data_IF_680550204055
#
_entry.id   IF_680550204055
#
_cell.length_a   1.000
_cell.length_b   1.000
_cell.length_c   1.000
_cell.angle_alpha   90.00
_cell.angle_beta   90.00
_cell.angle_gamma   90.00
#
_symmetry.space_group_name_H-M   'P 1'
#
loop_
_entity.id
_entity.type
_entity.pdbx_description
1 polymer ?
#
# COMPACT_ATOMS: atom_id res chain seq x y z
N UNK A 1 -13.27 -19.52 -17.50
CA UNK A 1 -14.41 -20.35 -16.53
C UNK A 1 -15.96 -19.25 -16.60
N UNK A 2 -16.99 -19.40 -16.55
CA UNK A 2 -18.09 -18.59 -16.91
C UNK A 2 -18.04 -18.43 -15.34
N UNK A 3 -18.57 -17.20 -14.93
CA UNK A 3 -18.85 -16.74 -13.34
C UNK A 3 -20.27 -16.89 -13.37
N UNK A 4 -20.52 -17.71 -11.79
CA UNK A 4 -22.25 -18.18 -12.11
C UNK A 4 -23.05 -16.97 -11.70
N UNK A 5 -22.38 -15.82 -11.04
CA UNK A 5 -23.06 -14.78 -10.52
C UNK A 5 -22.81 -13.45 -11.78
N UNK A 6 -23.36 -12.71 -12.41
CA UNK A 6 -23.14 -12.04 -13.15
C UNK A 6 -22.63 -10.59 -12.25
N UNK A 7 -21.69 -9.84 -12.99
CA UNK A 7 -20.64 -8.70 -12.57
C UNK A 7 -21.00 -7.74 -11.29
N UNK A 8 -22.52 -7.45 -12.19
CA UNK A 8 -23.24 -5.99 -11.64
C UNK A 8 -24.00 -6.60 -10.14
N UNK A 9 -23.54 -7.59 -9.86
CA UNK A 9 -24.75 -7.91 -8.52
C UNK A 9 -22.78 -8.91 -7.47
N UNK A 10 -21.84 -9.03 -8.20
CA UNK A 10 -20.93 -9.68 -7.08
C UNK A 10 -20.27 -8.65 -6.37
N UNK A 11 -19.95 -7.64 -7.50
CA UNK A 11 -19.38 -6.42 -7.03
C UNK A 11 -19.73 -5.71 -6.23
N UNK A 12 -20.97 -5.27 -5.99
CA UNK A 12 -22.07 -4.30 -4.93
C UNK A 12 -21.73 -5.09 -4.06
N UNK A 13 -22.16 -6.73 -4.12
CA UNK A 13 -22.59 -7.41 -2.98
C UNK A 13 -21.30 -7.59 -2.17
N UNK A 14 -19.85 -7.77 -2.60
CA UNK A 14 -18.79 -8.07 -2.20
C UNK A 14 -18.28 -6.57 -1.41
N UNK A 15 -18.52 -5.33 -2.01
CA UNK A 15 -18.04 -4.09 -1.50
C UNK A 15 -18.99 -3.79 -0.09
N UNK A 16 -20.53 -4.04 -0.07
CA UNK A 16 -21.57 -4.15 0.94
C UNK A 16 -20.63 -5.25 1.85
N UNK A 17 -20.21 -6.31 2.03
CA UNK A 17 -19.57 -7.11 2.92
C UNK A 17 -18.52 -6.58 3.47
N UNK A 18 -17.61 -6.06 2.25
CA UNK A 18 -16.10 -5.90 2.78
C UNK A 18 -16.46 -4.46 3.80
N UNK A 19 -17.58 -3.74 3.36
CA UNK A 19 -17.21 -2.38 4.09
C UNK A 19 -18.45 -2.53 5.40
N UNK A 20 -19.09 -3.51 5.62
CA UNK A 20 -19.80 -3.63 6.82
C UNK A 20 -18.44 -4.54 7.40
N UNK A 21 -18.33 -5.75 7.50
CA UNK A 21 -17.07 -6.66 8.18
C UNK A 21 -15.46 -6.01 8.55
N UNK A 22 -15.40 -4.66 7.34
CA UNK A 22 -13.77 -4.34 7.65
C UNK A 22 -14.13 -2.70 8.17
N UNK A 23 -15.08 -2.26 8.04
CA UNK A 23 -15.14 -0.63 8.19
C UNK A 23 -14.79 0.01 7.11
N UNK A 24 -14.79 -0.47 5.69
CA UNK A 24 -13.84 -0.40 4.63
C UNK A 24 -14.10 1.69 4.34
N UNK A 25 -12.95 2.35 4.02
CA UNK A 25 -12.79 3.50 3.99
C UNK A 25 -12.23 3.89 2.87
N UNK A 26 -12.60 4.17 1.85
CA UNK A 26 -11.62 5.01 0.73
C UNK A 26 -11.28 6.80 0.79
N UNK A 27 -10.45 7.14 0.76
CA UNK A 27 -9.91 8.51 1.09
C UNK A 27 -9.78 8.90 -0.56
N UNK A 28 -9.05 10.14 -1.09
CA UNK A 28 -8.56 10.80 -2.42
C UNK A 28 -9.42 10.36 -3.45
N UNK A 29 -10.59 9.43 -3.38
CA UNK A 29 -11.47 9.30 -4.94
C UNK A 29 -11.24 10.04 -5.93
N UNK A 30 -11.40 11.18 -5.31
CA UNK A 30 -10.92 12.60 -6.52
C UNK A 30 -9.69 12.29 -7.68
N UNK A 31 -8.79 11.77 -6.86
CA UNK A 31 -7.18 11.44 -7.75
C UNK A 31 -7.42 10.24 -8.59
N UNK A 32 -8.31 10.03 -8.79
CA UNK A 32 -8.24 8.39 -9.75
C UNK A 32 -8.87 9.31 -10.72
N UNK A 33 -8.11 9.31 -11.86
CA UNK A 33 -8.17 9.58 -13.27
C UNK A 33 -9.66 8.54 -13.99
N UNK A 34 -10.48 9.69 -14.06
CA UNK A 34 -12.03 9.02 -15.03
C UNK A 34 -11.70 8.50 -16.65
N UNK A 35 -10.45 8.53 -16.98
CA UNK A 35 -10.39 8.20 -18.33
C UNK A 35 -8.87 8.43 -18.61
N UNK A 36 -8.63 7.79 -19.90
CA UNK A 36 -6.97 7.04 -20.28
C UNK A 36 -6.32 6.22 -19.56
N UNK A 37 -5.18 5.84 -20.35
CA UNK A 37 -4.61 4.44 -19.50
C UNK A 37 -4.29 4.47 -18.21
N UNK A 38 -4.27 3.59 -17.45
CA UNK A 38 -4.34 4.10 -15.65
C UNK A 38 -3.72 2.65 -15.01
N UNK A 39 -2.35 2.96 -14.65
CA UNK A 39 -1.81 1.57 -13.95
C UNK A 39 -1.67 1.72 -12.52
N UNK A 40 -2.99 1.08 -11.88
CA UNK A 40 -2.66 0.99 -10.03
C UNK A 40 -1.44 0.51 -9.68
N UNK A 41 -0.65 1.10 -8.78
CA UNK A 41 0.19 0.65 -7.76
C UNK A 41 -0.03 0.35 -6.60
N UNK A 42 -0.20 -0.51 -5.76
CA UNK A 42 -0.72 -0.69 -4.19
C UNK A 42 0.20 -1.40 -3.30
N UNK A 43 0.31 -1.36 -2.10
CA UNK A 43 1.40 -1.76 -1.09
C UNK A 43 0.64 -3.02 -1.15
N UNK A 44 1.46 -4.20 -0.89
CA UNK A 44 0.46 -5.55 -0.60
C UNK A 44 1.09 -5.88 1.06
N UNK A 45 0.28 -6.47 1.88
CA UNK A 45 -0.21 -6.75 2.84
C UNK A 45 -0.82 -8.20 3.91
N UNK A 46 -1.96 -8.05 2.60
CA UNK A 46 -2.73 -9.12 3.25
C UNK A 46 -3.04 -9.54 1.47
N UNK A 47 -3.92 -10.82 2.23
CA UNK A 47 -4.12 -11.79 1.06
C UNK A 47 -5.96 -10.91 0.37
N UNK A 48 -5.95 -10.07 1.19
CA UNK A 48 -7.75 -9.32 1.13
C UNK A 48 -7.08 -7.99 0.07
N UNK A 49 -5.63 -7.39 0.17
CA UNK A 49 -5.94 -6.50 -0.73
C UNK A 49 -6.13 -6.67 -1.97
N UNK A 50 -6.48 -7.57 -3.02
CA UNK A 50 -6.44 -7.45 -4.50
C UNK A 50 -8.35 -7.54 -4.38
N UNK A 51 -8.80 -8.38 -3.41
CA UNK A 51 -10.24 -8.41 -3.01
C UNK A 51 -10.68 -7.15 -2.93
N UNK A 52 -9.91 -6.06 -1.91
CA UNK A 52 -10.30 -4.50 -1.67
C UNK A 52 -10.28 -3.70 -2.72
N UNK A 53 -9.36 -3.41 -3.89
CA UNK A 53 -8.82 -2.94 -4.81
C UNK A 53 -10.15 -3.51 -6.03
N UNK A 54 -10.42 -4.44 -6.06
CA UNK A 54 -11.40 -5.04 -7.35
C UNK A 54 -12.68 -4.39 -6.63
N UNK A 55 -12.79 -4.54 -5.78
CA UNK A 55 -14.22 -3.74 -4.82
C UNK A 55 -14.81 -2.26 -4.91
N UNK A 56 -13.69 -1.54 -4.48
CA UNK A 56 -13.51 -0.09 -4.10
C UNK A 56 -13.13 0.45 -5.24
N UNK A 57 -12.65 0.25 -5.93
CA UNK A 57 -11.64 1.14 -7.55
C UNK A 57 -13.27 1.57 -7.98
N UNK A 58 -12.99 2.38 -8.66
CA UNK A 58 -14.43 2.54 -9.77
C UNK A 58 -14.23 2.00 -11.34
N UNK A 59 -13.09 1.34 -11.56
CA UNK A 59 -13.20 0.66 -12.66
C UNK A 59 -12.82 -0.87 -11.83
N UNK A 60 -13.19 -2.02 -12.69
CA UNK A 60 -12.95 -3.25 -12.71
C UNK A 60 -11.28 -3.85 -12.97
N UNK A 61 -10.54 -3.29 -12.16
CA UNK A 61 -9.57 -3.93 -12.67
C UNK A 61 -8.88 -5.30 -12.86
N UNK A 62 -7.76 -5.15 -13.73
CA UNK A 62 -7.10 -6.46 -13.75
C UNK A 62 -5.42 -6.55 -13.21
N UNK A 63 -5.52 -7.85 -12.20
CA UNK A 63 -4.16 -8.04 -11.71
C UNK A 63 -3.48 -9.02 -11.89
N UNK A 64 -2.01 -8.95 -11.51
CA UNK A 64 -0.94 -9.85 -12.29
C UNK A 64 -0.99 -10.74 -11.07
N UNK A 65 -0.98 -12.26 -10.61
CA UNK A 65 -1.07 -13.08 -10.16
C UNK A 65 0.27 -14.63 -10.26
N UNK A 66 1.06 -14.24 -9.42
CA UNK A 66 1.81 -15.23 -9.46
C UNK A 66 1.19 -16.92 -9.48
N UNK A 67 2.10 -17.95 -10.92
CA UNK A 67 0.69 -19.03 -11.28
C UNK A 67 0.86 -19.76 -9.88
N UNK A 68 2.12 -20.03 -9.19
CA UNK A 68 1.89 -20.59 -7.92
C UNK A 68 0.95 -20.20 -7.26
N UNK A 69 0.78 -19.10 -6.77
CA UNK A 69 -0.32 -18.60 -6.00
C UNK A 69 -1.64 -18.67 -6.59
N UNK A 70 -1.67 -18.63 -7.61
CA UNK A 70 -3.49 -18.85 -8.49
C UNK A 70 -3.60 -20.23 -7.82
N UNK A 71 -2.58 -21.53 -8.28
CA UNK A 71 -2.94 -22.84 -7.63
C UNK A 71 -3.13 -22.86 -6.28
N UNK A 72 -2.81 -22.11 -5.54
CA UNK A 72 -3.45 -22.54 -3.93
C UNK A 72 -5.07 -22.82 -4.26
N UNK A 73 -5.65 -23.89 -2.99
CA UNK A 73 -6.75 -24.18 -3.17
C UNK A 73 -7.80 -23.06 -2.12
N UNK A 74 -6.88 -22.40 -1.43
CA UNK A 74 -7.53 -21.48 -0.71
C UNK A 74 -7.75 -19.77 -1.43
N UNK A 75 -6.41 -19.89 -2.08
CA UNK A 75 -6.79 -18.65 -2.96
C UNK A 75 -8.15 -18.58 -4.55
N UNK A 76 -8.07 -19.32 -4.45
CA UNK A 76 -9.09 -19.48 -5.74
C UNK A 76 -10.07 -19.10 -5.61
N UNK A 77 -11.05 -18.90 -4.47
CA UNK A 77 -12.43 -18.20 -3.85
C UNK A 77 -12.38 -16.77 -4.63
N UNK A 78 -10.62 -16.33 -3.77
CA UNK A 78 -10.37 -14.84 -4.18
C UNK A 78 -10.53 -14.56 -5.73
N UNK A 79 -9.65 -15.26 -6.39
CA UNK A 79 -9.29 -15.48 -7.85
C UNK A 79 -10.79 -15.28 -8.53
N UNK A 80 -11.73 -15.74 -8.19
CA UNK A 80 -13.33 -15.57 -8.54
C UNK A 80 -13.64 -14.01 -8.49
N UNK A 81 -13.39 -13.14 -7.43
CA UNK A 81 -13.58 -11.86 -7.12
C UNK A 81 -13.00 -11.07 -8.26
N UNK A 82 -11.97 -11.22 -8.93
CA UNK A 82 -10.83 -10.50 -9.88
C UNK A 82 -11.07 -10.61 -11.11
N UNK A 83 -10.54 -10.44 -11.86
CA UNK A 83 -9.92 -10.58 -13.09
C UNK A 83 -8.56 -10.64 -12.68
N UNK A 84 -7.96 -12.35 -12.77
CA UNK A 84 -6.71 -12.40 -12.65
C UNK A 84 -5.95 -12.52 -13.94
N UNK A 85 -5.29 -12.35 -13.98
CA UNK A 85 -3.79 -12.92 -15.08
C UNK A 85 -2.37 -13.94 -14.16
N UNK A 86 -2.97 -15.41 -14.48
CA UNK A 86 -1.67 -15.89 -13.88
C UNK A 86 -0.50 -15.79 -14.69
N UNK A 87 0.08 -15.39 -13.72
CA UNK A 87 1.76 -14.92 -14.18
C UNK A 87 3.13 -15.73 -13.90
N UNK A 88 4.30 -15.67 -14.40
CA UNK A 88 5.46 -16.04 -14.00
C UNK A 88 6.49 -14.80 -13.98
N UNK A 89 6.78 -14.33 -12.88
CA UNK A 89 7.65 -13.18 -13.07
C UNK A 89 8.89 -13.78 -13.71
N UNK A 90 9.47 -14.37 -14.04
CA UNK A 90 10.64 -14.85 -15.10
C UNK A 90 9.98 -15.25 -16.16
N UNK A 91 9.27 -15.15 -16.56
CA UNK A 91 8.97 -14.81 -18.01
C UNK A 91 8.95 -13.64 -19.01
N UNK A 92 9.33 -12.82 -19.85
CA UNK A 92 9.40 -11.62 -19.88
C UNK A 92 7.95 -11.01 -21.08
N UNK A 93 7.22 -12.51 -21.63
CA UNK A 93 5.59 -12.35 -22.28
C UNK A 93 5.14 -11.57 -21.44
N UNK A 94 4.66 -11.90 -19.96
CA UNK A 94 4.14 -11.40 -18.68
C UNK A 94 4.15 -9.86 -19.04
N UNK A 95 5.04 -8.86 -19.00
CA UNK A 95 5.41 -7.33 -19.11
C UNK A 95 4.36 -6.76 -20.30
N UNK A 96 4.47 -7.87 -21.43
CA UNK A 96 3.93 -7.58 -22.53
C UNK A 96 1.92 -7.67 -22.62
N UNK A 97 1.91 -8.57 -22.24
CA UNK A 97 0.26 -8.72 -21.68
C UNK A 97 0.01 -7.50 -20.96
N UNK A 98 0.82 -7.46 -19.83
CA UNK A 98 0.15 -6.23 -19.22
C UNK A 98 0.41 -5.02 -19.91
N UNK A 99 1.06 -4.56 -20.46
CA UNK A 99 1.15 -3.68 -21.14
C UNK A 99 0.31 -3.55 -22.36
N UNK A 100 -0.65 -5.00 -23.42
CA UNK A 100 -1.47 -4.81 -23.70
C UNK A 100 -3.00 -4.63 -23.57
N UNK A 101 -3.29 -5.06 -21.92
CA UNK A 101 -4.30 -4.71 -21.41
C UNK A 101 -4.41 -2.99 -20.89
N UNK A 102 -3.51 -2.55 -20.81
CA UNK A 102 -3.29 -1.13 -20.48
C UNK A 102 -3.96 -0.30 -21.39
N UNK A 103 -3.03 -0.73 -22.65
CA UNK A 103 -3.20 -0.09 -23.84
C UNK A 103 -4.62 -0.83 -24.88
N UNK A 104 -5.29 -1.47 -24.26
CA UNK A 104 -6.47 -1.59 -24.42
C UNK A 104 -7.78 -0.73 -23.71
N UNK A 105 -6.85 0.41 -23.10
CA UNK A 105 -7.73 0.74 -21.72
C UNK A 105 -8.32 0.13 -20.38
N UNK A 106 -7.86 -0.95 -19.99
CA UNK A 106 -8.18 -1.16 -19.09
C UNK A 106 -6.91 -1.36 -17.56
N UNK A 107 -7.89 -1.40 -16.77
CA UNK A 107 -6.76 -0.60 -15.34
C UNK A 107 -5.99 -1.51 -14.79
N UNK A 108 -5.09 -1.75 -14.69
CA UNK A 108 -4.37 -2.63 -14.60
C UNK A 108 -3.42 -2.71 -12.77
N UNK A 109 -3.93 -3.46 -11.77
CA UNK A 109 -3.04 -3.40 -10.47
C UNK A 109 -1.78 -4.24 -10.35
N UNK A 110 -1.08 -3.56 -10.06
CA UNK A 110 0.73 -4.55 -9.94
C UNK A 110 0.74 -3.76 -8.02
N UNK A 111 1.41 -5.09 -7.40
CA UNK A 111 1.97 -4.83 -6.18
C UNK A 111 3.13 -5.28 -6.66
N UNK A 112 3.82 -3.72 -6.14
CA UNK A 112 5.40 -3.87 -6.69
C UNK A 112 6.29 -4.46 -6.01
N UNK A 113 6.03 -4.24 -4.72
CA UNK A 113 6.79 -4.93 -4.35
C UNK A 113 6.94 -7.29 -4.78
N UNK A 114 6.33 -7.51 -5.34
CA UNK A 114 6.21 -8.70 -6.37
C UNK A 114 5.86 -9.72 -4.93
N UNK A 115 5.59 -9.34 -3.48
CA UNK A 115 5.15 -10.57 -2.79
C UNK A 115 4.44 -9.90 -1.45
N UNK A 116 3.85 -10.44 -0.88
CA UNK A 116 2.78 -10.09 0.79
C UNK A 116 4.20 -9.66 1.50
N UNK A 117 4.31 -8.58 2.07
CA UNK A 117 5.12 -7.71 3.13
C UNK A 117 5.44 -8.79 3.95
N UNK A 118 6.85 -8.85 4.02
CA UNK A 118 7.12 -9.47 5.59
C UNK A 118 7.85 -8.18 6.99
N UNK A 119 7.81 -7.10 6.33
CA UNK A 119 8.43 -6.10 7.53
C UNK A 119 7.01 -5.50 7.64
N UNK A 120 5.87 -5.31 6.73
CA UNK A 120 5.09 -4.09 7.29
C UNK A 120 4.89 -3.12 7.03
N UNK A 121 6.04 -2.19 6.34
CA UNK A 121 6.37 -1.40 5.41
C UNK A 121 6.56 -1.38 4.33
N UNK A 122 6.65 -0.19 3.57
CA UNK A 122 7.53 -0.80 1.56
C UNK A 122 8.53 -1.27 1.72
N UNK A 123 8.42 -2.24 0.92
CA UNK A 123 9.66 -3.44 1.01
C UNK A 123 10.32 -3.03 -0.35
N UNK A 124 11.52 -3.53 -0.88
CA UNK A 124 11.71 -3.40 -3.05
C UNK A 124 11.11 -3.46 -3.59
N UNK A 125 10.76 -2.18 -4.14
CA UNK A 125 9.78 -2.35 -5.47
C UNK A 125 10.74 -2.67 -6.87
N UNK A 126 10.36 -3.67 -7.63
CA UNK A 126 10.91 -3.58 -8.86
C UNK A 126 10.56 -3.35 -10.26
N UNK A 127 11.22 -3.16 -10.95
CA UNK A 127 11.00 -1.92 -12.13
C UNK A 127 10.22 -1.89 -13.38
N UNK A 128 9.07 -3.59 -13.02
CA UNK A 128 8.19 -3.78 -13.90
C UNK A 128 7.01 -2.22 -13.80
N UNK A 129 6.82 -2.10 -13.13
CA UNK A 129 5.56 -0.85 -13.20
C UNK A 129 6.35 0.18 -13.68
N UNK A 130 7.13 0.62 -13.17
CA UNK A 130 7.95 1.84 -14.39
C UNK A 130 7.98 2.04 -15.80
N UNK A 131 8.59 0.27 -15.57
CA UNK A 131 8.49 -0.15 -17.63
C UNK A 131 7.20 -0.16 -17.94
N UNK A 132 5.80 -0.79 -17.75
CA UNK A 132 4.87 -0.45 -18.29
C UNK A 132 4.18 1.11 -18.58
N UNK A 133 4.58 1.58 -16.89
CA UNK A 133 4.20 3.22 -17.52
C UNK A 133 4.92 3.62 -18.50
N UNK A 134 5.95 3.78 -18.68
CA UNK A 134 6.43 4.46 -19.30
C UNK A 134 6.49 4.18 -20.97
N UNK A 135 6.45 2.46 -21.08
CA UNK A 135 5.98 1.66 -22.22
C UNK A 135 4.59 2.04 -23.02
N UNK A 136 3.37 2.28 -22.04
CA UNK A 136 2.00 2.44 -22.43
C UNK A 136 1.81 3.69 -22.56
N UNK A 137 2.90 4.85 -21.89
CA UNK A 137 2.01 6.24 -21.35
C UNK A 137 0.93 6.37 -20.05
N UNK A 138 0.86 5.17 -19.40
CA UNK A 138 0.27 5.12 -18.18
C UNK A 138 0.49 5.79 -17.10
N UNK A 139 -1.13 6.44 -16.85
CA UNK A 139 -1.02 7.39 -15.53
C UNK A 139 -0.84 6.09 -14.69
N UNK A 140 0.29 6.55 -13.21
CA UNK A 140 -0.08 5.69 -12.09
C UNK A 140 -0.38 6.35 -11.52
N UNK A 141 -1.16 5.37 -10.57
CA UNK A 141 -2.21 5.67 -9.51
C UNK A 141 -1.81 5.16 -8.49
N UNK A 142 -1.16 5.82 -7.50
CA UNK A 142 -0.60 5.18 -6.01
C UNK A 142 -1.92 4.73 -4.70
N UNK A 143 -2.39 3.30 -4.74
CA UNK A 143 -2.97 3.47 -3.38
C UNK A 143 -2.39 2.71 -2.34
N UNK A 144 -2.20 3.29 -1.18
CA UNK A 144 -2.10 2.64 -0.13
C UNK A 144 -3.23 2.00 0.73
N UNK A 145 -2.82 0.47 1.25
CA UNK A 145 -3.97 0.12 1.77
C UNK A 145 -3.41 -0.31 3.40
N UNK A 146 -4.04 0.56 4.26
CA UNK A 146 -3.34 0.26 5.41
C UNK A 146 -5.15 -0.24 6.73
N UNK A 147 -4.51 -1.07 7.52
CA UNK A 147 -5.36 -1.58 8.48
C UNK A 147 -5.62 -2.99 8.13
N UNK A 148 -5.15 -3.61 6.99
CA UNK A 148 -5.82 -4.72 6.20
C UNK A 148 -4.48 -5.86 6.82
N UNK A 149 -2.50 -5.11 7.01
CA UNK A 149 -1.93 -5.96 8.01
C UNK A 149 -2.19 -6.41 9.49
N UNK A 150 -3.42 -5.78 10.02
CA UNK A 150 -3.96 -6.72 11.37
C UNK A 150 -4.99 -7.80 11.04
N UNK A 151 -5.33 -7.97 9.54
CA UNK A 151 -6.09 -9.18 9.45
C UNK A 151 -6.37 -10.39 10.06
N UNK A 152 -6.91 -11.23 9.88
CA UNK A 152 -6.44 -12.78 10.11
C UNK A 152 -5.78 -13.11 8.81
N UNK A 153 -5.91 -12.64 7.94
CA UNK A 153 -5.78 -12.74 6.21
C UNK A 153 -3.70 -12.52 6.24
N UNK A 154 -3.13 -11.53 6.90
CA UNK A 154 -2.12 -11.15 6.92
C UNK A 154 -0.84 -12.54 7.23
N UNK A 155 0.55 -12.51 6.43
CA UNK A 155 1.43 -13.01 7.43
C UNK A 155 2.09 -12.30 7.88
N UNK A 156 2.18 -11.03 8.64
CA UNK A 156 2.39 -10.47 9.60
C UNK A 156 2.20 -10.95 11.01
N UNK A 157 1.64 -12.10 11.20
CA UNK A 157 0.97 -12.35 12.41
C UNK A 157 2.10 -12.36 13.89
N UNK A 158 3.53 -12.54 13.64
CA UNK A 158 4.49 -12.48 14.19
C UNK A 158 4.56 -11.05 14.48
N UNK A 159 4.14 -10.06 13.61
CA UNK A 159 4.89 -8.77 14.10
C UNK A 159 3.24 -8.11 14.75
N UNK A 160 2.15 -8.24 14.25
CA UNK A 160 1.18 -7.52 14.74
C UNK A 160 0.29 -8.31 15.63
N UNK A 161 -0.59 -7.58 16.33
CA UNK A 161 -2.07 -8.64 16.94
C UNK A 161 -2.90 -8.70 16.03
N UNK A 162 -3.25 -9.94 15.47
CA UNK A 162 -4.17 -9.99 14.71
C UNK A 162 -6.03 -9.34 15.18
N UNK A 163 -6.27 -8.76 13.96
CA UNK A 163 -8.07 -8.87 14.60
C UNK A 163 -8.59 -9.21 13.27
N UNK A 164 -10.00 -9.84 13.76
CA UNK A 164 -10.95 -10.23 13.51
C UNK A 164 -11.76 -9.61 12.34
N UNK A 165 -11.38 -8.15 13.15
CA UNK A 165 -12.70 -7.01 12.09
C UNK A 165 -11.58 -5.75 12.28
N UNK A 166 -10.75 -5.42 11.50
CA UNK A 166 -10.13 -4.23 11.58
C UNK A 166 -10.72 -3.20 10.88
N UNK A 167 -10.23 -2.29 11.65
CA UNK A 167 -10.50 -1.15 10.20
C UNK A 167 -9.45 -0.77 8.95
N UNK A 168 -10.05 -1.13 7.84
CA UNK A 168 -9.11 -0.71 6.49
C UNK A 168 -9.44 0.46 5.71
N UNK A 169 -8.35 1.07 5.27
CA UNK A 169 -8.68 2.71 4.96
C UNK A 169 -7.62 2.75 3.61
N UNK A 170 -8.22 2.56 2.43
CA UNK A 170 -7.84 2.61 0.88
C UNK A 170 -7.59 4.30 0.87
N UNK A 171 -6.51 4.90 0.62
CA UNK A 171 -5.81 6.35 0.32
C UNK A 171 -5.52 6.16 -1.22
N UNK A 172 -6.29 6.62 -1.91
CA UNK A 172 -5.51 6.76 -3.37
C UNK A 172 -4.86 8.10 -3.65
N UNK A 173 -3.57 8.39 -3.68
CA UNK A 173 -2.67 9.56 -3.62
C UNK A 173 -2.84 10.01 -5.18
N UNK A 174 -2.43 11.48 -5.20
CA UNK A 174 -1.88 12.16 -6.52
C UNK A 174 -1.50 11.04 -7.48
N UNK A 175 -2.23 11.57 -9.29
CA UNK A 175 -1.63 10.37 -10.11
C UNK A 175 -0.43 11.18 -10.45
N UNK A 176 0.42 10.18 -11.23
CA UNK A 176 1.82 10.54 -11.54
C UNK A 176 1.84 10.07 -13.29
N UNK A 177 2.90 10.77 -14.12
CA UNK A 177 2.93 9.68 -15.33
C UNK A 177 4.75 10.26 -15.18
N UNK A 178 5.34 9.00 -16.17
CA UNK A 178 6.74 8.90 -16.32
C UNK A 178 7.24 9.45 -17.69
N UNK A 179 7.58 10.66 -17.32
CA UNK A 179 7.78 11.59 -18.46
C UNK A 179 8.81 11.04 -19.38
N UNK A 180 8.53 11.47 -20.63
CA UNK A 180 9.52 10.17 -21.90
C UNK A 180 11.21 10.76 -21.94
N UNK A 181 11.49 12.10 -21.49
CA UNK A 181 12.95 12.14 -20.92
C UNK A 181 13.10 11.75 -19.94
N UNK A 182 12.44 10.70 -18.95
CA UNK A 182 12.47 10.09 -17.59
C UNK A 182 13.56 9.00 -17.73
N UNK A 183 15.02 9.14 -17.44
CA UNK A 183 16.07 7.85 -17.66
C UNK A 183 15.39 6.71 -16.54
N UNK A 184 15.78 5.56 -17.54
CA UNK A 184 15.38 4.47 -16.69
C UNK A 184 15.61 4.14 -15.48
N UNK A 185 17.04 4.49 -15.34
CA UNK A 185 17.79 4.41 -13.83
C UNK A 185 16.57 5.34 -12.75
N UNK A 186 15.98 5.94 -13.24
CA UNK A 186 14.85 6.66 -12.32
C UNK A 186 13.48 6.45 -12.38
N UNK A 187 12.93 5.14 -13.40
CA UNK A 187 11.90 4.82 -12.83
C UNK A 187 11.08 3.89 -11.96
N UNK A 188 12.18 3.36 -11.47
CA UNK A 188 11.79 2.47 -10.03
C UNK A 188 11.97 3.67 -8.80
N UNK A 189 12.88 4.07 -8.58
CA UNK A 189 12.98 5.08 -7.72
C UNK A 189 11.65 6.57 -7.56
N UNK A 190 11.38 6.51 -8.77
CA UNK A 190 9.83 7.67 -8.93
C UNK A 190 8.73 6.52 -8.82
N UNK A 191 8.50 5.42 -8.87
CA UNK A 191 7.59 4.55 -8.16
C UNK A 191 7.55 4.58 -6.90
N UNK A 192 8.87 4.04 -6.13
CA UNK A 192 9.04 3.87 -4.77
C UNK A 192 8.63 5.17 -4.01
N UNK A 193 8.87 6.28 -4.83
CA UNK A 193 8.72 7.79 -3.92
C UNK A 193 7.37 8.23 -3.93
N UNK A 194 6.66 7.87 -4.98
CA UNK A 194 4.96 7.69 -5.37
C UNK A 194 4.02 7.12 -3.90
N UNK A 195 5.07 6.06 -3.85
CA UNK A 195 4.28 4.75 -2.91
C UNK A 195 4.39 5.23 -1.26
N UNK A 196 5.83 5.72 -1.58
CA UNK A 196 6.11 6.45 0.17
C UNK A 196 5.48 7.39 0.35
N UNK A 197 5.70 8.58 -0.75
CA UNK A 197 4.59 9.57 -0.33
C UNK A 197 2.98 9.51 0.35
N UNK A 198 2.41 8.67 -1.11
CA UNK A 198 1.36 8.27 -0.84
C UNK A 198 0.97 7.41 0.81
N UNK A 199 2.06 6.96 1.22
CA UNK A 199 2.03 5.98 2.64
C UNK A 199 2.03 7.13 3.54
N UNK A 200 3.00 8.09 3.40
CA UNK A 200 3.12 9.17 4.57
C UNK A 200 1.78 10.22 4.50
N UNK A 201 0.94 10.59 3.63
CA UNK A 201 0.46 11.33 3.13
C UNK A 201 -1.12 10.70 4.20
N UNK A 202 -1.25 9.15 3.76
CA UNK A 202 -2.20 8.57 4.59
C UNK A 202 -2.06 8.17 6.18
N UNK A 203 -1.49 8.36 6.72
CA UNK A 203 -1.07 8.40 8.20
C UNK A 203 -1.88 9.70 8.70
N UNK A 204 -2.05 9.67 9.93
CA UNK A 204 -3.03 10.74 10.86
C UNK A 204 -1.87 11.45 11.17
N UNK A 205 -2.15 13.02 10.89
CA UNK A 205 -1.45 13.74 11.35
C UNK A 205 -0.84 13.94 13.08
N UNK A 206 -2.08 13.28 13.49
CA UNK A 206 -2.30 13.34 15.26
C UNK A 206 -1.32 12.08 15.49
N UNK A 207 -0.78 11.41 14.67
CA UNK A 207 -0.13 10.18 14.93
C UNK A 207 1.73 10.44 14.74
N UNK A 208 1.99 11.65 15.21
CA UNK A 208 3.46 11.69 15.44
C UNK A 208 4.41 10.68 16.07
N UNK A 209 5.26 10.80 15.65
CA UNK A 209 6.87 9.53 16.20
C UNK A 209 6.64 10.33 17.95
N UNK A 210 6.38 11.71 18.45
CA UNK A 210 6.75 11.83 19.36
C UNK A 210 5.13 11.08 20.68
N UNK A 211 4.19 11.57 20.25
CA UNK A 211 3.08 11.05 20.62
C UNK A 211 2.76 9.17 20.59
N UNK A 212 3.62 8.39 19.61
CA UNK A 212 3.58 7.14 19.97
C UNK A 212 4.61 6.51 20.68
N UNK A 213 5.53 7.69 20.72
CA UNK A 213 6.47 7.28 22.38
C UNK A 213 6.02 7.76 23.85
N UNK A 214 4.85 8.55 23.47
CA UNK A 214 4.47 8.97 25.17
C UNK A 214 3.12 7.64 25.47
N UNK A 215 2.63 6.91 24.19
CA UNK A 215 1.92 6.50 24.54
C UNK A 215 2.75 4.74 25.16
N UNK A 216 3.99 4.09 24.26
CA UNK A 216 4.92 3.43 24.52
C UNK A 216 5.64 3.67 25.29
N UNK A 217 5.66 4.71 26.02
CA UNK A 217 6.02 5.23 27.62
C UNK A 217 5.39 4.77 28.77
N UNK A 218 3.92 4.84 28.69
CA UNK A 218 3.05 4.34 29.31
C UNK A 218 2.88 3.49 29.45
N UNK A 219 2.84 2.73 28.42
CA UNK A 219 2.57 1.03 28.62
C UNK A 219 3.92 0.05 28.82
N UNK A 220 4.49 0.71 28.92
CA UNK A 220 6.26 -0.22 29.28
C UNK A 220 6.94 0.53 30.41
N UNK A 221 6.74 1.60 30.74
CA UNK A 221 7.43 2.15 31.81
C UNK A 221 8.21 3.32 31.19
N UNK A 222 8.74 4.69 31.84
CA UNK A 222 9.27 5.92 31.05
C UNK A 222 11.01 5.26 31.62
N UNK A 223 11.17 4.55 32.27
CA UNK A 223 12.28 4.67 32.38
C UNK A 223 13.06 3.05 31.45
N UNK A 224 12.58 2.91 31.19
CA UNK A 224 12.42 1.00 30.22
C UNK A 224 13.84 1.77 29.10
N UNK A 225 14.85 1.25 28.81
CA UNK A 225 15.74 1.54 27.61
C UNK A 225 15.12 1.08 26.43
N UNK A 226 15.51 1.86 25.31
CA UNK A 226 14.76 2.05 24.10
C UNK A 226 15.33 2.08 22.98
N UNK A 227 17.35 3.00 23.11
CA UNK A 227 17.99 3.08 22.40
C UNK A 227 19.02 2.58 22.69
N UNK A 228 20.20 1.79 22.49
CA UNK A 228 21.81 1.83 23.04
C UNK A 228 22.58 2.39 21.79
N UNK A 229 23.35 3.55 22.49
CA UNK A 229 24.27 3.91 21.76
C UNK A 229 25.59 3.31 22.04
N UNK A 230 26.49 3.34 20.79
CA UNK A 230 27.61 2.53 20.65
C UNK A 230 28.68 2.31 21.91
N UNK A 231 28.97 3.61 22.61
CA UNK A 231 29.54 3.54 23.99
C UNK A 231 29.00 3.08 25.28
N UNK A 232 27.83 1.98 24.95
CA UNK A 232 27.00 1.19 26.04
C UNK A 232 25.99 2.07 26.80
N UNK A 233 25.34 3.26 26.48
CA UNK A 233 24.85 4.22 27.24
C UNK A 233 23.08 4.29 26.82
N UNK A 234 22.12 3.22 27.48
CA UNK A 234 20.88 3.30 27.07
C UNK A 234 20.54 4.70 27.11
N UNK A 235 19.20 4.97 26.12
CA UNK A 235 18.29 6.23 26.74
C UNK A 235 17.17 5.25 26.78
N UNK A 236 16.48 6.07 27.91
CA UNK A 236 15.40 5.62 27.74
C UNK A 236 13.91 6.07 27.61
N UNK A 237 12.81 5.80 27.73
CA UNK A 237 11.82 6.68 26.97
C UNK A 237 11.49 7.72 27.58
N UNK A 238 11.61 8.07 29.18
CA UNK A 238 12.42 9.27 29.37
C UNK A 238 13.24 10.53 29.40
N UNK A 239 14.37 10.15 28.97
CA UNK A 239 15.27 10.28 28.80
C UNK A 239 15.30 10.51 27.05
N UNK A 240 14.72 10.28 26.12
CA UNK A 240 14.31 10.73 24.71
C UNK A 240 13.09 11.81 24.86
N UNK A 241 11.96 11.31 25.34
CA UNK A 241 10.83 12.12 25.47
C UNK A 241 11.22 14.04 25.96
N UNK A 242 12.09 13.80 27.27
CA UNK A 242 12.50 15.12 27.57
C UNK A 242 13.29 15.81 26.72
N UNK A 243 14.35 14.97 26.26
CA UNK A 243 15.35 15.62 24.77
C UNK A 243 14.27 16.27 24.06
N UNK A 244 13.67 15.65 23.31
CA UNK A 244 12.64 15.75 22.08
C UNK A 244 11.76 17.53 22.63
N UNK A 245 11.29 17.04 23.78
CA UNK A 245 10.75 18.28 24.38
C UNK A 245 11.38 19.76 24.42
N UNK A 246 12.70 19.42 25.15
CA UNK A 246 13.73 20.66 25.04
C UNK A 246 14.00 21.07 23.81
N UNK A 247 14.32 19.93 22.51
CA UNK A 247 14.60 20.49 21.05
C UNK A 247 13.43 21.09 20.58
N UNK A 248 12.04 20.83 20.61
CA UNK A 248 11.22 21.52 20.42
C UNK A 248 10.52 22.59 20.66
N UNK A 249 11.13 22.91 22.01
CA UNK A 249 11.08 24.45 22.64
C UNK A 249 11.85 24.99 21.95
N UNK A 250 13.84 24.66 21.60
CA UNK A 250 14.45 25.70 21.28
C UNK A 250 14.21 25.92 19.39
N UNK A 251 13.28 24.74 19.00
CA UNK A 251 13.22 25.02 17.21
C UNK A 251 12.31 25.88 17.23
N UNK A 252 11.12 26.18 18.18
CA UNK A 252 9.91 27.03 18.05
C UNK A 252 10.73 28.34 18.07
N UNK A 253 11.43 28.78 18.99
CA UNK A 253 12.40 30.19 19.02
C UNK A 253 13.06 30.47 17.85
N UNK A 254 13.12 29.35 16.67
CA UNK A 254 13.68 30.15 15.60
C UNK A 254 12.96 29.26 14.22
N UNK A 255 12.03 28.87 14.32
CA UNK A 255 11.32 28.66 13.21
C UNK A 255 9.82 29.64 13.52
N UNK A 256 9.46 29.77 12.39
CA UNK A 256 7.67 30.36 12.09
C UNK A 256 6.80 29.04 11.78
N UNK A 257 5.60 29.57 12.28
CA UNK A 257 4.43 28.49 12.83
C UNK A 257 4.40 28.20 11.25
N UNK A 258 4.63 26.67 11.10
CA UNK A 258 4.09 26.18 9.39
C UNK A 258 5.28 26.21 8.62
N UNK A 259 6.89 26.29 8.89
CA UNK A 259 8.09 26.34 8.17
C UNK A 259 8.49 25.05 8.02
N UNK A 260 7.29 23.55 8.15
CA UNK A 260 8.12 22.31 8.00
C UNK A 260 7.52 21.55 6.74
#
# INVERSE_FOLDING_TARGET
MRRLIPDSILYPVTRAILRAVFRVQVRGLENYPRSGRRLVIANHTSWLDAALLAAFLPDKPVFAVHTQIAQLRWVKPFLKLVTAYPIDPTQPMLLKTLCSCVEEGRVVVIFPEGRLSTTGGLMKVYDGPGFIAHRTGATIVPVHIDGAQLSVFTRLAHKYRRRCFPRITLTIGPPSAIADVMPRDQWTPHVYQLMSENAFSAQNPAHSVYRELIVASRRHGPGRVIWERHDGRGLSYADILGRSAYLGTRFAQVTEPGSI
#
